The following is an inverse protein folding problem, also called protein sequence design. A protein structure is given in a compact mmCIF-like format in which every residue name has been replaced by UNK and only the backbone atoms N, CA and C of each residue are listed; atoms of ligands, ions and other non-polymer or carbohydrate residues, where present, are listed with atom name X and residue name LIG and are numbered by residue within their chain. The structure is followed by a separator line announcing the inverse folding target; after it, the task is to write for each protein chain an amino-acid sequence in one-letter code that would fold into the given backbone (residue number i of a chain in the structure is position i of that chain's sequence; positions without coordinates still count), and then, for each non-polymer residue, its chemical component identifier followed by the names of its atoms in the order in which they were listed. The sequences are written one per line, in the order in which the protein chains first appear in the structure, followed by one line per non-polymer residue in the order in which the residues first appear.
data_IF_312714672694
#
_entry.id   IF_312714672694
#
_cell.length_a   1.000
_cell.length_b   1.000
_cell.length_c   1.000
_cell.angle_alpha   90.00
_cell.angle_beta   90.00
_cell.angle_gamma   90.00
#
_symmetry.space_group_name_H-M   'P 1'
#
loop_
_entity.id
_entity.type
_entity.pdbx_description
1 polymer ?
#
# COMPACT_ATOMS: atom_id res chain seq x y z
N UNK A 1 -18.79 4.00 3.01
CA UNK A 1 -18.93 2.62 2.28
C UNK A 1 -16.69 3.21 2.79
N UNK A 2 -16.16 1.85 3.52
CA UNK A 2 -15.19 2.26 3.30
C UNK A 2 -14.00 1.96 2.22
N UNK A 3 -12.99 2.53 2.41
CA UNK A 3 -12.28 2.35 0.72
C UNK A 3 -11.06 1.57 0.45
N UNK A 4 -10.88 0.80 0.04
CA UNK A 4 -10.08 -0.16 -0.54
C UNK A 4 -8.93 0.71 -1.35
N UNK A 5 -7.38 1.39 -0.85
CA UNK A 5 -6.47 2.13 -1.67
C UNK A 5 -5.53 0.68 -1.71
N UNK A 6 -5.05 -0.01 -2.99
CA UNK A 6 -3.43 -0.61 -3.12
C UNK A 6 -2.57 0.16 -3.77
N UNK A 7 -1.77 0.24 -2.59
CA UNK A 7 -0.10 1.19 -2.87
C UNK A 7 0.52 -0.23 -3.64
N UNK A 8 1.09 -0.08 -5.14
CA UNK A 8 1.28 -0.57 -6.28
C UNK A 8 2.46 0.30 -7.44
N UNK A 9 3.26 -0.61 -7.38
CA UNK A 9 4.53 -0.24 -8.29
C UNK A 9 5.17 -1.83 -8.76
N UNK A 10 5.49 -2.17 -9.43
CA UNK A 10 6.42 -2.95 -10.65
C UNK A 10 7.90 -2.49 -9.85
N UNK A 11 8.11 -1.55 -10.17
CA UNK A 11 9.59 -1.19 -9.22
C UNK A 11 9.50 -1.09 -7.64
N UNK A 12 10.65 -2.09 -7.28
CA UNK A 12 11.12 -2.41 -6.07
C UNK A 12 11.83 -1.24 -5.25
N UNK A 13 11.75 -0.82 -4.29
CA UNK A 13 12.72 0.88 -3.41
C UNK A 13 11.98 1.43 -3.76
N UNK A 14 10.64 1.88 -4.35
CA UNK A 14 10.26 3.19 -4.74
C UNK A 14 9.31 3.65 -3.24
N UNK A 15 9.34 2.86 -2.21
CA UNK A 15 8.86 3.08 -0.95
C UNK A 15 7.33 3.23 -0.89
N UNK A 16 6.95 1.85 -1.87
CA UNK A 16 5.75 1.01 -1.39
C UNK A 16 5.24 1.04 -0.12
N UNK A 17 6.24 0.05 1.03
CA UNK A 17 5.42 -0.44 2.07
C UNK A 17 5.53 0.73 3.24
N UNK A 18 6.77 1.60 2.79
CA UNK A 18 7.04 3.09 4.02
C UNK A 18 5.59 3.52 3.68
N UNK A 19 5.34 3.57 2.72
CA UNK A 19 4.13 4.40 2.09
C UNK A 19 2.55 3.50 2.64
N UNK A 20 2.54 2.26 2.44
CA UNK A 20 1.74 1.47 3.21
C UNK A 20 1.38 1.98 4.79
N UNK A 21 2.68 1.14 5.71
CA UNK A 21 2.91 1.90 6.79
C UNK A 21 2.63 3.30 7.14
N UNK A 22 3.16 4.14 6.82
CA UNK A 22 2.72 5.51 7.26
C UNK A 22 1.44 6.36 6.90
N UNK A 23 0.98 5.92 5.76
CA UNK A 23 -0.10 5.92 5.57
C UNK A 23 -1.19 5.79 6.61
N UNK A 24 -1.26 4.76 6.18
CA UNK A 24 -2.25 4.14 7.23
C UNK A 24 -1.74 4.99 8.57
N UNK A 25 -1.02 4.91 9.10
CA UNK A 25 -0.60 5.05 10.64
C UNK A 25 -1.15 6.76 10.89
N UNK A 26 -0.98 7.32 9.73
CA UNK A 26 -1.57 9.12 9.57
C UNK A 26 -2.79 9.02 9.78
N UNK A 27 -3.73 8.29 8.57
CA UNK A 27 -5.37 7.95 8.41
C UNK A 27 -5.47 7.68 9.90
N UNK A 28 -5.32 6.39 10.82
CA UNK A 28 -5.82 6.24 11.91
C UNK A 28 -5.56 7.58 13.14
N UNK A 29 -4.36 8.46 12.77
CA UNK A 29 -3.80 9.40 13.43
C UNK A 29 -4.90 10.40 13.63
N UNK A 30 -5.75 10.70 12.00
CA UNK A 30 -6.64 11.72 11.57
C UNK A 30 -7.96 10.96 12.65
N UNK A 31 -8.03 10.31 12.88
CA UNK A 31 -9.36 9.53 13.41
C UNK A 31 -10.00 8.54 12.42
N UNK A 32 -9.26 8.30 11.60
CA UNK A 32 -10.44 7.27 10.74
C UNK A 32 -9.50 5.60 10.74
N UNK A 33 -11.07 4.91 11.02
CA UNK A 33 -10.50 3.40 11.39
C UNK A 33 -10.08 2.73 10.04
N UNK A 34 -8.54 1.97 10.40
CA UNK A 34 -8.05 1.86 9.20
C UNK A 34 -7.52 -0.18 9.05
N UNK A 35 -7.35 -0.44 8.05
CA UNK A 35 -6.79 -2.33 8.19
C UNK A 35 -5.69 -2.16 7.03
N UNK A 36 -4.19 -1.62 7.80
CA UNK A 36 -3.25 -2.13 6.94
C UNK A 36 -3.17 -3.57 6.77
N UNK A 37 -3.25 -4.25 5.12
CA UNK A 37 -2.79 -5.44 4.93
C UNK A 37 -1.90 -5.45 4.33
N UNK A 38 -0.82 -6.02 4.76
CA UNK A 38 0.17 -6.37 4.17
C UNK A 38 0.51 -7.47 3.44
N UNK A 39 0.84 -7.37 1.79
CA UNK A 39 0.35 -8.34 0.78
C UNK A 39 1.71 -8.82 0.36
N UNK A 40 2.88 -8.39 0.54
CA UNK A 40 4.14 -8.91 0.16
C UNK A 40 4.73 -10.07 1.10
N UNK A 41 5.19 -11.37 0.41
CA UNK A 41 5.98 -12.40 0.77
C UNK A 41 6.81 -11.89 2.18
N UNK A 42 7.61 -11.12 1.73
CA UNK A 42 8.67 -10.41 2.46
C UNK A 42 8.40 -10.16 3.80
N UNK A 43 6.90 -9.60 4.60
CA UNK A 43 6.55 -9.24 5.24
C UNK A 43 6.66 -7.69 6.05
N UNK A 44 7.22 -6.69 5.13
CA UNK A 44 7.50 -5.84 5.51
C UNK A 44 6.71 -4.86 6.14
N UNK A 45 5.58 -4.44 5.84
CA UNK A 45 4.62 -3.57 6.52
C UNK A 45 4.82 -4.34 7.61
N UNK A 46 4.13 -5.93 8.16
CA UNK A 46 4.17 -6.54 9.30
C UNK A 46 5.42 -6.17 10.21
N UNK A 47 6.76 -6.33 9.80
CA UNK A 47 7.88 -5.59 10.90
C UNK A 47 7.93 -4.25 11.05
N UNK A 48 7.63 -3.51 10.12
CA UNK A 48 7.67 -2.25 10.29
C UNK A 48 6.46 -1.76 11.30
N UNK A 49 5.59 -2.36 11.43
CA UNK A 49 4.61 -1.76 12.45
C UNK A 49 4.74 -2.77 13.59
N UNK A 50 5.73 -3.44 14.11
CA UNK A 50 6.39 -3.91 15.33
C UNK A 50 5.53 -5.51 15.71
N UNK A 51 5.83 -6.42 14.58
CA UNK A 51 5.67 -7.42 14.79
C UNK A 51 6.56 -8.20 14.25
N UNK A 52 7.17 -9.52 14.84
CA UNK A 52 8.38 -10.64 14.41
C UNK A 52 7.73 -11.06 13.38
N UNK A 53 8.28 -11.25 12.70
CA UNK A 53 8.04 -12.42 11.34
C UNK A 53 8.44 -13.75 11.82
N UNK A 54 7.08 -14.61 11.18
CA UNK A 54 7.27 -15.78 11.32
C UNK A 54 7.35 -16.56 12.93
N UNK A 55 6.82 -15.64 13.93
CA UNK A 55 6.04 -16.02 15.32
C UNK A 55 4.21 -15.77 15.35
N UNK A 56 3.99 -15.44 13.92
CA UNK A 56 1.92 -15.40 14.30
C UNK A 56 1.60 -16.54 13.30
N UNK A 57 0.85 -16.66 14.28
CA UNK A 57 0.42 -18.02 13.90
C UNK A 57 -0.84 -18.24 12.52
N UNK A 58 -1.63 -17.05 12.54
CA UNK A 58 -2.45 -16.75 11.28
C UNK A 58 -2.05 -15.44 10.47
N UNK A 59 -1.89 -15.44 9.42
CA UNK A 59 -1.23 -14.51 8.35
C UNK A 59 -2.84 -14.62 7.07
N UNK A 60 -2.07 -13.20 6.09
CA UNK A 60 -3.10 -13.53 4.70
C UNK A 60 -2.56 -14.66 4.08
N UNK A 61 -1.70 -15.30 4.23
CA UNK A 61 -1.27 -17.24 3.39
C UNK A 61 -2.73 -17.88 4.05
N UNK A 62 -2.76 -18.09 5.52
CA UNK A 62 -3.64 -18.94 6.20
C UNK A 62 -5.19 -18.56 5.68
N UNK A 63 -5.57 -17.47 5.38
CA UNK A 63 -6.69 -16.88 5.01
C UNK A 63 -6.79 -16.81 3.29
N UNK A 64 -5.91 -16.91 2.65
CA UNK A 64 -5.97 -16.89 0.96
C UNK A 64 -6.58 -18.37 0.93
N UNK A 65 -5.26 -19.61 1.52
CA UNK A 65 -5.93 -21.13 1.34
C UNK A 65 -6.84 -21.71 1.93
N UNK A 66 -8.01 -20.67 3.00
CA UNK A 66 -8.82 -21.21 3.52
C UNK A 66 -8.76 -22.07 5.03
N UNK A 67 -7.52 -21.72 5.32
CA UNK A 67 -7.19 -22.43 6.74
C UNK A 67 -7.80 -21.56 8.44
N UNK A 68 -8.08 -19.87 7.75
CA UNK A 68 -8.60 -19.26 8.68
C UNK A 68 -9.92 -18.28 8.36
N UNK A 69 -10.55 -17.99 9.55
CA UNK A 69 -11.18 -16.50 8.67
C UNK A 69 -10.60 -15.74 8.84
N UNK A 70 -11.27 -14.17 8.31
CA UNK A 70 -9.85 -12.89 8.42
C UNK A 70 -10.08 -12.44 9.72
N UNK A 71 -11.50 -12.50 10.48
CA UNK A 71 -11.37 -12.29 12.06
C UNK A 71 -10.17 -12.75 12.66
N UNK A 72 -9.78 -13.70 12.73
CA UNK A 72 -8.62 -14.35 13.38
C UNK A 72 -7.21 -14.22 12.60
N UNK A 73 -7.08 -13.64 11.66
CA UNK A 73 -6.01 -13.64 10.85
C UNK A 73 -5.39 -11.67 11.76
N UNK A 74 -6.60 -10.86 11.63
CA UNK A 74 -6.59 -8.99 12.19
C UNK A 74 -5.94 -9.69 13.35
N UNK A 75 -4.38 -8.56 13.46
CA UNK A 75 -4.71 -7.97 14.74
C UNK A 75 -5.04 -6.79 14.80
N UNK A 76 -5.62 -6.75 16.04
CA UNK A 76 -6.61 -5.57 16.84
C UNK A 76 -5.84 -4.40 17.27
N UNK A 77 -6.01 -3.08 16.92
CA UNK A 77 -4.95 -2.18 17.66
C UNK A 77 -3.99 -1.84 18.19
N UNK A 78 -3.13 -1.90 16.86
CA UNK A 78 -1.54 -1.79 16.85
C UNK A 78 -1.21 -0.65 17.42
N UNK A 79 -2.31 0.81 16.93
CA UNK A 79 -2.23 1.81 16.98
C UNK A 79 -3.65 2.09 17.64
N UNK A 80 -4.05 3.28 18.15
CA UNK A 80 -5.52 4.02 17.66
C UNK A 80 -5.81 4.10 16.35
N UNK A 81 -7.03 2.87 16.22
CA UNK A 81 -7.77 3.26 15.22
C UNK A 81 -6.78 2.59 13.83
N UNK A 82 -6.02 1.66 14.42
CA UNK A 82 -5.17 1.05 13.55
C UNK A 82 -5.06 -0.66 13.52
N UNK A 83 -5.70 -1.26 12.40
CA UNK A 83 -5.93 -3.28 12.68
C UNK A 83 -4.83 -3.31 11.42
N UNK A 84 -4.27 -4.49 11.65
CA UNK A 84 -3.22 -4.95 11.08
C UNK A 84 -3.63 -6.43 10.25
N UNK A 85 -3.57 -6.80 9.08
CA UNK A 85 -3.40 -7.84 8.68
C UNK A 85 -2.13 -8.72 8.09
N UNK A 86 -1.65 -9.12 8.66
CA UNK A 86 0.09 -9.63 8.80
C UNK A 86 0.43 -10.31 7.74
N UNK A 87 1.77 -10.13 7.23
CA UNK A 87 2.51 -11.26 6.13
C UNK A 87 3.95 -11.98 6.76
N UNK A 88 3.76 -12.88 5.91
CA UNK A 88 5.16 -13.98 6.45
C UNK A 88 5.43 -14.50 4.97
N UNK A 89 6.57 -15.00 5.01
CA UNK A 89 7.27 -15.76 3.90
C UNK A 89 6.28 -16.72 3.08
N UNK A 90 5.47 -17.69 3.86
CA UNK A 90 4.68 -18.73 3.86
C UNK A 90 3.40 -18.03 2.20
N UNK A 91 3.44 -16.78 1.91
CA UNK A 91 2.14 -16.01 1.10
C UNK A 91 3.27 -16.14 0.34
N UNK A 92 4.40 -16.55 0.05
CA UNK A 92 5.05 -17.30 -1.37
C UNK A 92 4.27 -18.81 -2.19
N UNK A 93 3.97 -19.23 -1.15
CA UNK A 93 3.75 -20.63 -1.44
C UNK A 93 1.88 -20.32 -2.22
N UNK A 94 1.24 -19.54 -1.70
CA UNK A 94 -0.09 -19.11 -2.03
C UNK A 94 0.15 -18.94 -3.86
N UNK A 95 0.99 -18.31 -4.08
CA UNK A 95 0.75 -18.39 -5.57
C UNK A 95 1.16 -19.65 -6.35
N UNK A 96 1.50 -20.71 -5.84
CA UNK A 96 1.48 -22.87 -6.66
C UNK A 96 0.61 -22.81 -5.57
N UNK A 97 -0.26 -22.98 -4.70
CA UNK A 97 -1.45 -23.52 -4.19
C UNK A 97 -2.71 -23.15 -4.76
N UNK A 98 -2.54 -21.91 -5.21
CA UNK A 98 -3.64 -21.28 -5.68
C UNK A 98 -4.03 -21.42 -7.17
N UNK A 99 -2.95 -22.33 -7.93
CA UNK A 99 -3.01 -22.71 -9.39
C UNK A 99 -4.14 -22.91 -9.82
N UNK A 100 -4.88 -24.22 -9.23
CA UNK A 100 -6.12 -24.82 -9.82
C UNK A 100 -7.09 -24.39 -8.97
N UNK A 101 -6.85 -22.96 -8.26
CA UNK A 101 -8.14 -22.99 -7.08
C UNK A 101 -9.40 -21.73 -8.20
N UNK A 102 -10.49 -22.15 -8.56
CA UNK A 102 -11.13 -21.23 -9.37
C UNK A 102 -11.35 -19.32 -8.75
N UNK A 103 -11.12 -18.57 -9.25
CA UNK A 103 -11.49 -17.15 -9.27
C UNK A 103 -10.50 -17.25 -8.29
N UNK A 104 -9.12 -17.51 -8.55
CA UNK A 104 -7.89 -17.09 -7.50
C UNK A 104 -7.53 -15.96 -7.31
N UNK A 105 -8.04 -15.04 -8.49
CA UNK A 105 -7.20 -13.68 -8.74
C UNK A 105 -8.46 -12.80 -7.90
N UNK A 106 -9.60 -13.17 -7.07
CA UNK A 106 -10.32 -12.34 -6.45
C UNK A 106 -10.56 -13.05 -5.03
N UNK A 107 -9.33 -13.63 -4.36
CA UNK A 107 -10.07 -14.49 -3.07
C UNK A 107 -9.43 -13.34 -2.86
N UNK A 108 -8.96 -12.47 -2.11
CA UNK A 108 -9.02 -11.30 -1.47
C UNK A 108 -9.64 -10.28 -1.42
N UNK A 109 -10.42 -9.82 -2.61
CA UNK A 109 -11.44 -9.41 -2.69
C UNK A 109 -13.03 -10.04 -1.65
N UNK A 110 -13.07 -11.18 -2.13
CA UNK A 110 -14.06 -12.02 -1.33
C UNK A 110 -13.90 -11.79 0.36
N UNK A 111 -12.71 -11.96 1.02
CA UNK A 111 -12.48 -11.77 2.12
C UNK A 111 -12.69 -10.29 2.59
N UNK A 112 -12.50 -9.34 2.20
CA UNK A 112 -12.39 -8.16 1.92
C UNK A 112 -13.69 -7.31 2.41
N UNK A 113 -14.33 -8.03 1.25
CA UNK A 113 -15.90 -7.37 0.70
C UNK A 113 -16.43 -7.48 2.40
N UNK A 114 -16.59 -8.73 3.46
CA UNK A 114 -17.01 -9.08 4.75
C UNK A 114 -16.98 -7.59 5.37
N UNK A 115 -15.52 -7.28 5.60
CA UNK A 115 -15.25 -6.24 6.64
C UNK A 115 -15.50 -4.98 5.75
N UNK A 116 -15.64 -4.47 5.00
CA UNK A 116 -15.28 -2.83 4.02
C UNK A 116 -16.23 -2.05 4.59
N UNK A 117 -17.08 -2.16 5.24
CA UNK A 117 -18.11 -0.86 5.89
C UNK A 117 -17.30 -0.91 7.92
N UNK A 118 -16.68 -1.51 7.89
CA UNK A 118 -16.14 -1.61 9.35
C UNK A 118 -14.94 -1.11 9.24
N UNK A 119 -14.65 -0.51 8.38
CA UNK A 119 -13.14 -0.10 8.13
C UNK A 119 -13.47 1.64 7.35
N UNK A 120 -12.94 2.71 7.66
CA UNK A 120 -13.26 3.60 6.57
C UNK A 120 -12.10 3.91 5.61
N UNK A 121 -10.77 3.09 5.63
CA UNK A 121 -9.95 3.01 4.94
C UNK A 121 -9.40 1.49 4.99
N UNK A 122 -8.84 0.87 3.82
CA UNK A 122 -7.93 -0.56 3.64
C UNK A 122 -6.89 -0.16 2.94
N UNK A 123 -5.80 -0.33 3.16
CA UNK A 123 -4.49 -0.13 2.66
C UNK A 123 -4.06 -0.93 2.57
N UNK A 124 -3.42 -1.93 1.15
CA UNK A 124 -3.18 -3.38 0.96
C UNK A 124 -1.25 -2.27 0.72
N UNK A 125 -0.95 -3.08 0.90
CA UNK A 125 1.16 -2.84 0.45
C UNK A 125 1.19 -3.66 -0.89
N UNK A 126 1.82 -4.04 -1.97
CA UNK A 126 1.97 -5.06 -2.75
C UNK A 126 3.15 -5.20 -2.94
N UNK A 127 3.27 -6.46 -3.70
CA UNK A 127 4.56 -7.25 -3.50
C UNK A 127 5.33 -6.46 -5.30
N UNK A 128 6.34 -6.08 -5.34
CA UNK A 128 7.03 -5.56 -6.11
C UNK A 128 6.88 -6.32 -7.74
N UNK A 129 5.83 -7.64 -7.91
CA UNK A 129 6.22 -8.32 -9.08
C UNK A 129 4.84 -7.96 -9.83
N UNK A 130 4.59 -8.27 -10.57
CA UNK A 130 2.88 -8.54 -11.68
C UNK A 130 2.89 -9.91 -11.17
N UNK A 131 2.19 -10.44 -10.11
CA UNK A 131 2.01 -12.06 -10.00
C UNK A 131 0.56 -11.98 -9.21
N UNK A 132 0.43 -13.20 -9.34
CA UNK A 132 -1.08 -13.57 -8.69
C UNK A 132 -1.42 -12.85 -7.47
N UNK A 133 -0.66 -12.29 -6.45
CA UNK A 133 -0.42 -11.31 -5.26
C UNK A 133 -0.93 -10.31 -6.04
N UNK A 134 -0.54 -9.53 -6.49
CA UNK A 134 -0.29 -8.60 -7.18
C UNK A 134 -1.95 -7.97 -8.03
N UNK A 135 -2.40 -8.96 -8.78
CA UNK A 135 -3.39 -9.09 -9.06
C UNK A 135 -4.59 -9.11 -8.55
N UNK A 136 -4.01 -10.05 -7.49
CA UNK A 136 -5.78 -10.08 -6.14
C UNK A 136 -5.75 -8.84 -4.98
N UNK A 137 -4.52 -8.08 -5.25
CA UNK A 137 -4.84 -6.50 -4.36
C UNK A 137 -5.38 -5.59 -5.10
N UNK A 138 -5.08 -5.58 -6.74
CA UNK A 138 -5.56 -4.56 -7.87
C UNK A 138 -6.77 -5.16 -7.96
N UNK A 139 -7.73 -6.70 -7.48
CA UNK A 139 -9.24 -7.23 -7.69
C UNK A 139 -9.74 -6.52 -6.76
N UNK A 140 -8.72 -6.29 -5.56
CA UNK A 140 -9.76 -6.20 -4.36
C UNK A 140 -10.37 -4.45 -4.07
N UNK A 141 -8.91 -3.82 -4.53
CA UNK A 141 -8.93 -2.15 -4.45
C UNK A 141 -10.16 -1.71 -5.04
N UNK A 142 -10.37 -0.16 -4.41
CA UNK A 142 -11.11 0.60 -5.24
C UNK A 142 -10.61 1.44 -6.46
N UNK A 143 -9.13 1.59 -5.54
CA UNK A 143 -8.42 2.54 -6.07
C UNK A 143 -6.63 2.06 -5.93
N UNK A 144 -5.93 2.58 -7.25
CA UNK A 144 -4.35 2.21 -6.74
C UNK A 144 -3.52 3.44 -6.57
N UNK A 145 -2.76 3.48 -5.40
CA UNK A 145 -1.88 4.74 -4.71
C UNK A 145 -0.48 4.82 -5.73
N UNK A 146 0.51 5.22 -6.32
CA UNK A 146 1.32 4.74 -7.03
C UNK A 146 2.24 5.41 -6.19
N UNK A 147 3.39 4.94 -5.94
CA UNK A 147 4.81 5.84 -5.30
C UNK A 147 5.78 5.96 -6.33
N UNK A 148 5.89 6.93 -6.57
CA UNK A 148 7.29 7.19 -7.69
C UNK A 148 8.33 7.47 -6.79
N UNK A 149 9.71 7.03 -7.00
CA UNK A 149 10.96 7.36 -6.60
C UNK A 149 11.46 8.35 -7.92
N UNK A 150 11.41 9.31 -7.44
CA UNK A 150 12.40 10.82 -8.24
C UNK A 150 13.64 9.85 -9.05
N UNK A 151 13.73 9.17 -10.04
CA UNK A 151 15.27 8.67 -10.70
C UNK A 151 14.54 8.38 -12.44
N UNK A 152 15.91 8.78 -13.01
CA UNK A 152 15.84 8.65 -14.39
C UNK A 152 14.38 7.37 -15.22
N UNK A 153 14.64 6.23 -14.35
CA UNK A 153 13.65 4.98 -14.76
C UNK A 153 11.83 5.33 -14.59
N UNK A 154 11.42 6.37 -13.52
CA UNK A 154 10.40 6.82 -12.53
C UNK A 154 9.06 6.50 -13.92
N UNK A 155 9.30 7.22 -15.52
CA UNK A 155 8.02 6.95 -16.57
C UNK A 155 7.84 5.38 -16.75
N UNK A 156 8.87 4.56 -16.93
CA UNK A 156 8.76 3.53 -17.50
C UNK A 156 8.23 2.57 -16.33
N UNK A 157 8.30 2.68 -15.44
CA UNK A 157 7.75 2.23 -14.00
C UNK A 157 6.07 2.36 -14.06
N UNK A 158 6.14 3.77 -14.21
CA UNK A 158 4.54 4.53 -14.31
C UNK A 158 3.91 3.78 -15.54
N UNK A 159 4.03 3.73 -16.21
CA UNK A 159 3.69 3.09 -18.02
C UNK A 159 3.69 2.05 -17.58
N UNK A 160 4.33 1.48 -16.58
CA UNK A 160 3.86 -0.58 -16.58
C UNK A 160 2.99 -0.66 -15.60
N UNK A 161 2.82 -0.31 -14.31
CA UNK A 161 1.53 -0.02 -13.75
C UNK A 161 0.43 0.08 -14.27
N UNK A 162 -0.02 1.64 -14.89
CA UNK A 162 -0.66 2.32 -15.33
C UNK A 162 -1.64 1.02 -17.10
N UNK A 163 -0.48 0.48 -17.38
CA UNK A 163 -0.75 -0.49 -18.32
C UNK A 163 -1.41 -1.87 -17.26
N UNK A 164 -1.17 -2.36 -16.49
CA UNK A 164 -1.57 -3.20 -15.82
C UNK A 164 -2.10 -3.18 -14.93
N UNK A 165 -2.96 -1.59 -14.47
CA UNK A 165 -4.06 -1.31 -14.02
C UNK A 165 -5.57 -1.28 -15.00
N UNK A 166 -4.82 -1.06 -16.18
CA UNK A 166 -5.70 -1.05 -17.28
C UNK A 166 -6.46 -2.56 -17.80
N UNK A 167 -5.20 -3.14 -17.58
CA UNK A 167 -5.66 -5.26 -17.52
C UNK A 167 -6.65 -5.39 -16.81
N UNK A 168 -6.27 -5.10 -15.51
CA UNK A 168 -7.37 -5.75 -14.27
C UNK A 168 -8.47 -4.65 -14.64
N UNK A 169 -8.65 -3.85 -14.38
CA UNK A 169 -9.66 -2.79 -15.00
C UNK A 169 -10.82 -3.62 -16.00
N UNK A 170 -10.12 -4.16 -17.64
CA UNK A 170 -10.89 -4.76 -18.06
C UNK A 170 -11.38 -5.85 -18.05
N UNK A 171 -10.74 -6.49 -16.87
CA UNK A 171 -10.57 -7.84 -16.73
C UNK A 171 -11.32 -8.65 -15.72
N UNK A 172 -11.13 -8.02 -14.76
CA UNK A 172 -11.28 -8.82 -13.05
C UNK A 172 -12.10 -7.41 -12.54
N UNK A 173 -11.85 -6.28 -12.87
CA UNK A 173 -12.47 -5.45 -11.82
C UNK A 173 -12.58 -3.73 -12.22
N UNK A 174 -14.05 -4.02 -13.23
CA UNK A 174 -14.09 -2.67 -13.72
C UNK A 174 -14.34 -1.54 -13.49
N UNK A 175 -14.32 -1.02 -11.82
CA UNK A 175 -14.63 0.06 -11.38
C UNK A 175 -12.73 0.38 -10.41
N UNK A 176 -12.11 -0.41 -11.16
CA UNK A 176 -10.62 0.13 -9.92
C UNK A 176 -10.18 1.53 -11.11
N UNK A 177 -9.64 2.34 -10.34
CA UNK A 177 -9.47 3.28 -10.82
C UNK A 177 -7.78 4.36 -10.47
N UNK A 178 -7.28 4.67 -10.91
CA UNK A 178 -5.69 4.86 -10.60
C UNK A 178 -6.31 6.35 -9.48
N UNK A 179 -5.98 5.90 -8.07
CA UNK A 179 -5.85 6.77 -6.80
C UNK A 179 -5.10 8.14 -7.53
N UNK A 180 -3.77 8.05 -7.89
CA UNK A 180 -3.07 9.44 -7.44
C UNK A 180 -1.46 8.31 -7.61
N UNK A 181 -1.09 9.55 -8.24
CA UNK A 181 0.86 9.60 -8.01
C UNK A 181 1.34 10.38 -7.01
N UNK A 182 2.28 9.51 -6.30
CA UNK A 182 2.79 10.03 -4.82
C UNK A 182 4.53 10.29 -4.88
N UNK A 183 5.04 11.47 -5.40
CA UNK A 183 6.50 11.26 -5.64
C UNK A 183 7.69 11.00 -4.10
N UNK A 184 7.87 10.43 -4.25
CA UNK A 184 8.80 10.02 -3.14
C UNK A 184 10.28 9.97 -3.14
N UNK A 185 11.06 9.81 -2.02
CA UNK A 185 12.73 10.14 -1.88
C UNK A 185 12.82 11.31 -3.16
N UNK A 186 12.06 12.21 -2.91
CA UNK A 186 12.35 13.69 -3.59
C UNK A 186 13.57 14.25 -2.83
N UNK A 187 14.32 14.74 -3.67
CA UNK A 187 15.44 15.45 -3.13
C UNK A 187 15.97 17.02 -3.50
N UNK A 188 15.33 18.07 -2.73
CA UNK A 188 15.16 19.37 -3.52
C UNK A 188 16.66 19.94 -4.38
N UNK A 189 17.40 19.40 -3.71
CA UNK A 189 19.29 19.84 -4.16
C UNK A 189 19.78 19.25 -5.71
N UNK A 190 18.31 18.37 -5.92
CA UNK A 190 19.26 17.39 -7.53
C UNK A 190 17.99 17.86 -8.70
N UNK A 191 18.31 18.33 -10.10
CA UNK A 191 17.45 18.78 -10.92
C UNK A 191 16.97 17.27 -11.27
N UNK A 192 17.22 16.87 -11.16
CA UNK A 192 16.92 15.22 -11.69
C UNK A 192 15.74 15.13 -10.69
N UNK A 193 15.12 15.56 -9.53
CA UNK A 193 14.35 15.13 -8.86
C UNK A 193 13.10 15.87 -9.65
N UNK A 194 13.30 17.30 -10.17
CA UNK A 194 12.42 18.25 -10.20
C UNK A 194 12.04 17.81 -11.74
N UNK A 195 13.13 17.44 -12.55
CA UNK A 195 13.13 17.02 -14.18
C UNK A 195 11.73 16.25 -13.94
N UNK A 196 12.20 14.69 -13.34
CA UNK A 196 11.18 13.37 -13.20
C UNK A 196 9.66 13.88 -12.90
N UNK A 197 9.87 14.95 -11.94
CA UNK A 197 7.97 15.69 -11.23
C UNK A 197 7.63 16.04 -12.91
N UNK A 198 8.18 17.50 -13.42
CA UNK A 198 7.76 17.91 -14.32
C UNK A 198 7.26 17.09 -15.88
N UNK A 199 8.22 15.44 -15.59
CA UNK A 199 8.07 15.04 -17.02
C UNK A 199 6.65 14.33 -16.80
N UNK A 200 6.36 13.36 -15.40
CA UNK A 200 5.38 12.98 -14.70
C UNK A 200 3.85 13.97 -15.18
N UNK A 201 4.35 14.95 -14.60
CA UNK A 201 3.46 15.85 -14.60
C UNK A 201 2.76 16.12 -15.91
N UNK A 202 4.15 16.27 -16.92
CA UNK A 202 3.37 16.51 -18.51
C UNK A 202 2.61 15.23 -19.02
N UNK A 203 3.14 14.11 -18.42
CA UNK A 203 1.92 12.71 -18.87
C UNK A 203 1.00 12.61 -18.39
N UNK A 204 0.66 13.16 -17.00
CA UNK A 204 -0.31 12.85 -16.49
C UNK A 204 -0.99 14.04 -16.12
N UNK A 205 -2.28 14.16 -16.82
CA UNK A 205 -2.82 15.29 -16.73
C UNK A 205 -3.62 15.86 -15.10
N UNK A 206 -3.87 14.49 -14.49
CA UNK A 206 -4.86 14.29 -13.46
C UNK A 206 -4.49 12.93 -12.45
N UNK A 207 -4.70 13.39 -11.15
CA UNK A 207 -4.23 12.13 -10.29
C UNK A 207 -2.86 12.31 -9.82
N UNK A 208 -2.17 13.11 -9.40
CA UNK A 208 -0.88 13.92 -8.90
C UNK A 208 -1.57 14.46 -7.88
N UNK A 209 -0.60 13.81 -6.49
CA UNK A 209 -0.60 14.19 -5.16
C UNK A 209 0.12 14.97 -5.16
N UNK A 210 -0.37 16.34 -4.50
CA UNK A 210 0.25 17.86 -4.05
C UNK A 210 1.26 17.78 -3.47
N UNK A 211 1.20 16.46 -2.19
CA UNK A 211 2.26 16.07 -1.42
C UNK A 211 3.70 15.65 -1.89
N UNK A 212 4.64 15.82 -1.46
CA UNK A 212 5.54 14.81 -2.06
C UNK A 212 6.54 14.63 -0.75
N UNK A 213 6.48 13.23 -0.49
CA UNK A 213 7.90 12.35 -0.08
C UNK A 213 9.16 12.80 0.11
N UNK A 214 9.29 13.51 1.00
CA UNK A 214 11.04 13.97 0.40
C UNK A 214 12.35 12.75 1.27
N UNK A 215 13.20 12.39 0.81
CA UNK A 215 14.61 11.60 1.17
C UNK A 215 14.57 11.83 2.91
N UNK A 216 14.26 11.39 3.06
CA UNK A 216 14.26 11.37 4.71
C UNK A 216 15.03 10.25 5.61
N UNK A 217 16.08 10.20 6.36
CA UNK A 217 16.30 9.20 7.09
C UNK A 217 15.76 8.79 8.00
N UNK A 218 14.84 9.56 9.09
CA UNK A 218 13.97 8.61 9.86
C UNK A 218 13.20 7.72 9.17
N UNK A 219 12.63 8.32 8.05
CA UNK A 219 11.67 7.55 7.27
C UNK A 219 12.44 5.74 6.95
N UNK A 220 13.31 5.46 6.59
CA UNK A 220 14.35 4.55 6.62
C UNK A 220 14.85 3.86 8.25
N UNK A 221 14.90 4.61 8.76
CA UNK A 221 15.09 4.40 10.30
C UNK A 221 14.19 3.32 11.29
N UNK A 222 12.66 4.09 11.10
CA UNK A 222 11.63 3.98 11.74
C UNK A 222 11.10 2.51 11.40
N UNK A 223 11.37 1.60 10.18
CA UNK A 223 11.02 0.32 10.83
C UNK A 223 12.14 -1.02 11.22
N UNK A 224 13.23 -0.11 11.22
CA UNK A 224 14.13 -1.00 12.34
C UNK A 224 13.67 -1.14 13.62
N UNK A 225 12.79 0.06 14.42
CA UNK A 225 12.07 0.19 15.51
C UNK A 225 10.87 -0.35 15.90
N UNK A 226 10.09 -1.44 14.44
CA UNK A 226 8.60 -1.97 14.38
C UNK A 226 8.03 -0.27 14.63
N UNK A 227 8.08 0.98 14.02
CA UNK A 227 7.51 2.22 14.36
C UNK A 227 6.75 2.79 13.31
N UNK A 228 6.00 3.05 12.90
CA UNK A 228 5.53 4.26 11.95
C UNK A 228 6.40 5.37 12.10
N UNK A 229 6.40 6.03 11.10
CA UNK A 229 7.11 7.44 11.61
C UNK A 229 6.28 8.84 12.46
N UNK A 230 5.19 8.61 12.89
CA UNK A 230 4.27 9.63 13.36
C UNK A 230 4.63 9.31 14.87
N UNK A 231 4.98 7.94 14.88
CA UNK A 231 5.31 7.81 16.48
C UNK A 231 7.00 7.72 16.67
N UNK A 232 7.34 7.15 15.56
CA UNK A 232 9.13 6.75 15.78
C UNK A 232 9.54 8.50 16.03
N UNK A 233 9.22 9.83 15.18
CA UNK A 233 9.76 10.75 15.08
C UNK A 233 8.54 11.85 14.50
N UNK A 234 7.88 12.03 15.47
CA UNK A 234 6.43 13.28 14.80
C UNK A 234 6.53 14.47 14.39
N UNK A 235 8.12 14.54 14.65
CA UNK A 235 8.19 16.28 14.37
C UNK A 235 8.91 15.83 12.97
N UNK A 236 9.71 15.06 12.73
CA UNK A 236 10.67 14.65 11.41
C UNK A 236 9.40 15.39 10.54
N UNK A 237 10.24 15.84 8.90
CA UNK A 237 9.62 15.70 7.81
C UNK A 237 8.91 15.11 6.58
N UNK A 238 9.42 13.37 7.44
CA UNK A 238 8.96 12.13 6.87
C UNK A 238 7.34 12.44 7.89
N UNK A 239 7.23 12.67 8.99
CA UNK A 239 5.79 12.45 9.33
C UNK A 239 5.12 13.89 8.74
N UNK A 240 5.34 14.63 9.06
CA UNK A 240 4.36 15.68 8.24
C UNK A 240 4.18 15.86 6.96
N UNK A 241 5.01 15.08 5.79
CA UNK A 241 4.57 14.86 4.85
C UNK A 241 3.59 13.42 4.67
N UNK A 242 3.91 12.54 5.74
CA UNK A 242 2.61 11.37 5.44
C UNK A 242 1.44 12.34 6.11
N UNK A 243 1.38 13.15 7.56
CA UNK A 243 0.19 13.39 7.69
C UNK A 243 -0.77 14.42 6.46
N UNK A 244 0.41 15.07 5.76
CA UNK A 244 -0.72 15.96 4.56
C UNK A 244 -0.77 15.11 3.74
N UNK A 245 -0.40 13.82 3.38
CA UNK A 245 -0.89 13.11 2.28
C UNK A 245 -2.29 12.23 2.61
N UNK A 246 -2.02 11.79 4.51
CA UNK A 246 -3.21 11.22 4.46
C UNK A 246 -4.58 12.44 4.51
N UNK A 247 -4.22 13.36 4.87
CA UNK A 247 -5.27 14.81 4.50
C UNK A 247 -5.32 14.87 3.14
N UNK A 248 -4.75 14.75 2.52
CA UNK A 248 -5.34 14.96 0.74
C UNK A 248 -6.15 13.49 0.54
N UNK A 249 -5.74 12.45 1.38
CA UNK A 249 -6.67 11.52 0.83
C UNK A 249 -7.92 11.16 0.85
N UNK A 250 -8.21 12.05 2.38
CA UNK A 250 -9.74 12.39 2.94
C UNK A 250 -10.41 12.96 2.01
N UNK A 251 -9.04 14.20 1.98
CA UNK A 251 -10.18 15.58 1.08
C UNK A 251 -10.63 15.16 -0.50
N UNK A 252 -10.07 14.21 -0.88
CA UNK A 252 -9.98 13.57 -2.33
C UNK A 252 -11.16 12.68 -2.17
N UNK A 253 -11.52 11.82 -1.00
CA UNK A 253 -12.59 10.83 -0.43
C UNK A 253 -14.00 11.79 -0.65
N UNK A 254 -13.73 12.72 0.13
CA UNK A 254 -15.19 13.71 0.03
C UNK A 254 -15.61 14.38 -1.09
N UNK A 255 -14.76 14.19 -2.26
CA UNK A 255 -15.23 15.08 -3.89
C UNK A 255 -15.86 13.69 -4.60
#
# INVERSE_FOLDING_TARGET
MGRIIAIANQKGGVGKTTTAINLSACLAEAGQKVLAVDFDPQGNATSGLGFEKGYMDKTVYELLVGECTLEECIIKEVQENLDVLPSDVNLAGAEIELLDVPNKESLLRTELGKIKNDYDYVIIDCPPSLSLLTINALTAADTVLVPIQCEYYALEGLSQIIQTVELVKKKLNPQLELEGVVFTMYDARTNLSLQVVENVKAHLNKNIYKTIIPRNVRLAEAPSHGKPINIYDTRSTGAESYRMLAAEVISRGEE
#
